data_IF_989164315592
#
_entry.id   IF_989164315592
#
_cell.length_a   1.000
_cell.length_b   1.000
_cell.length_c   1.000
_cell.angle_alpha   90.00
_cell.angle_beta   90.00
_cell.angle_gamma   90.00
#
_symmetry.space_group_name_H-M   'P 1'
#
loop_
_entity.id
_entity.type
_entity.pdbx_description
1 polymer ?
#
# COMPACT_ATOMS: atom_id res chain seq x y z
N UNK A 1 -49.16 -2.39 -22.64
CA UNK A 1 -48.35 -1.21 -22.16
C UNK A 1 -48.00 -1.25 -20.06
N UNK A 2 -48.59 -1.68 -19.64
CA UNK A 2 -48.08 -2.40 -17.62
C UNK A 2 -46.92 -3.01 -17.89
N UNK A 3 -46.97 -4.19 -18.76
CA UNK A 3 -45.89 -5.15 -18.99
C UNK A 3 -44.61 -4.21 -19.01
N UNK A 4 -44.46 -2.96 -20.30
CA UNK A 4 -43.06 -2.62 -20.32
C UNK A 4 -42.71 -1.99 -19.54
N UNK A 5 -43.63 -1.55 -19.03
CA UNK A 5 -43.02 -0.58 -17.08
C UNK A 5 -42.62 -1.06 -16.33
N UNK A 6 -42.84 -1.99 -16.07
CA UNK A 6 -42.38 -3.49 -15.18
C UNK A 6 -41.33 -3.61 -15.49
N UNK A 7 -41.18 -4.15 -16.37
CA UNK A 7 -39.63 -4.37 -17.17
C UNK A 7 -38.67 -3.29 -17.29
N UNK A 8 -38.96 -2.03 -17.57
CA UNK A 8 -38.42 -0.99 -17.51
C UNK A 8 -37.98 -0.66 -15.89
N UNK A 9 -38.86 -0.13 -15.01
CA UNK A 9 -38.74 -0.65 -13.59
C UNK A 9 -37.62 -1.78 -13.35
N UNK A 10 -37.49 -3.12 -13.42
CA UNK A 10 -36.52 -3.46 -13.15
C UNK A 10 -34.99 -3.32 -13.37
N UNK A 11 -35.10 -2.90 -14.90
CA UNK A 11 -33.49 -2.86 -15.74
C UNK A 11 -33.56 -1.62 -14.79
N UNK A 12 -33.83 -0.64 -14.84
CA UNK A 12 -33.77 0.61 -13.78
C UNK A 12 -32.81 0.33 -12.31
N UNK A 13 -33.95 -0.07 -11.69
CA UNK A 13 -33.47 -1.31 -10.56
C UNK A 13 -31.77 -1.92 -10.68
N UNK A 14 -31.79 -2.35 -11.64
CA UNK A 14 -30.49 -3.84 -11.80
C UNK A 14 -29.78 -2.46 -11.35
N UNK A 15 -29.39 -1.74 -12.78
CA UNK A 15 -28.49 -0.38 -12.81
C UNK A 15 -28.31 0.23 -11.94
N UNK A 16 -29.37 0.73 -11.02
CA UNK A 16 -29.33 1.79 -9.66
C UNK A 16 -28.28 0.48 -8.64
N UNK A 17 -29.08 -0.74 -8.72
CA UNK A 17 -27.95 -1.68 -7.72
C UNK A 17 -26.60 -2.29 -8.01
N UNK A 18 -26.52 -2.43 -9.55
CA UNK A 18 -24.99 -2.33 -10.00
C UNK A 18 -24.26 -1.17 -10.02
N UNK A 19 -24.46 0.01 -9.52
CA UNK A 19 -23.97 1.20 -8.87
C UNK A 19 -23.63 1.65 -8.20
N UNK A 20 -24.69 1.14 -7.07
CA UNK A 20 -24.26 1.35 -5.35
C UNK A 20 -23.50 0.00 -5.05
N UNK A 21 -23.29 -1.03 -6.14
CA UNK A 21 -22.28 -2.27 -5.51
C UNK A 21 -21.00 -1.68 -6.03
N UNK A 22 -20.74 -0.78 -7.35
CA UNK A 22 -19.93 -0.81 -7.90
C UNK A 22 -19.23 0.49 -6.65
N UNK A 23 -19.79 1.90 -6.08
CA UNK A 23 -19.31 2.25 -5.75
C UNK A 23 -18.64 1.95 -4.23
N UNK A 24 -19.24 0.91 -4.22
CA UNK A 24 -18.60 0.16 -2.43
C UNK A 24 -17.49 -0.40 -2.51
N UNK A 25 -17.01 -0.70 -3.51
CA UNK A 25 -15.65 -0.85 -3.80
C UNK A 25 -14.37 -0.32 -3.42
N UNK A 26 -14.35 1.23 -3.30
CA UNK A 26 -13.61 2.29 -3.13
C UNK A 26 -13.31 2.52 -1.64
N UNK A 27 -13.52 1.53 -0.64
CA UNK A 27 -12.82 1.82 0.50
C UNK A 27 -11.29 2.44 0.33
N UNK A 28 -10.88 3.28 -0.33
CA UNK A 28 -9.67 4.25 -0.50
C UNK A 28 -8.34 3.55 1.56
N UNK A 29 -7.94 2.33 1.83
CA UNK A 29 -7.92 1.88 2.85
C UNK A 29 -6.47 2.70 3.07
N UNK A 30 -5.76 3.10 3.88
CA UNK A 30 -4.01 3.09 4.14
C UNK A 30 -3.85 1.70 4.26
N UNK A 31 -2.84 1.39 3.71
CA UNK A 31 -1.84 0.38 4.12
C UNK A 31 -0.72 1.06 4.60
N UNK A 32 -0.10 -0.13 5.71
CA UNK A 32 1.13 -0.03 6.63
C UNK A 32 1.52 -1.52 6.15
N UNK A 33 3.46 -0.78 5.53
CA UNK A 33 4.43 -1.74 5.41
C UNK A 33 5.34 -1.18 6.41
N UNK A 34 5.65 -2.77 6.94
CA UNK A 34 6.90 -2.63 8.07
C UNK A 34 7.92 -3.36 7.56
N UNK A 35 8.78 -3.19 6.72
CA UNK A 35 10.18 -2.76 6.66
C UNK A 35 11.43 -3.27 7.95
N UNK A 36 11.58 -4.50 7.95
CA UNK A 36 12.98 -5.03 8.95
C UNK A 36 14.21 -5.77 8.20
N UNK A 37 15.05 -4.82 7.84
CA UNK A 37 16.41 -4.75 7.46
C UNK A 37 17.17 -4.77 8.54
N UNK A 38 16.92 -4.49 9.46
CA UNK A 38 18.14 -3.42 10.34
C UNK A 38 18.65 -2.44 9.53
N UNK A 39 18.36 -0.94 9.40
CA UNK A 39 17.18 -0.78 10.08
C UNK A 39 15.38 -0.85 10.11
N UNK A 40 14.75 -0.82 11.35
CA UNK A 40 13.59 -1.05 10.96
C UNK A 40 12.32 0.03 10.75
N UNK A 41 11.64 0.40 10.28
CA UNK A 41 11.07 1.60 9.20
C UNK A 41 9.40 0.75 8.90
N UNK A 42 8.31 1.96 9.60
CA UNK A 42 6.99 1.30 8.87
C UNK A 42 6.68 2.78 7.24
N UNK A 43 5.77 2.46 7.07
CA UNK A 43 5.76 3.18 6.13
C UNK A 43 4.16 3.24 5.53
N UNK A 44 3.39 4.05 6.00
CA UNK A 44 2.33 4.77 5.77
C UNK A 44 1.76 5.03 3.88
N UNK A 45 0.94 3.53 3.27
CA UNK A 45 1.05 4.23 2.09
C UNK A 45 -0.27 4.48 1.82
N UNK A 46 -0.90 5.36 0.75
CA UNK A 46 -2.41 5.46 0.01
C UNK A 46 -2.55 4.14 -0.60
N UNK A 47 -3.90 4.46 -1.43
CA UNK A 47 -4.40 3.54 -2.58
C UNK A 47 -3.78 3.59 -3.97
N UNK A 48 -3.08 4.77 -3.77
CA UNK A 48 -2.33 4.93 -4.78
C UNK A 48 -0.94 4.07 -5.25
N UNK A 49 -0.49 3.52 -3.70
CA UNK A 49 0.72 2.65 -3.72
C UNK A 49 1.96 4.16 -3.05
N UNK A 50 1.38 5.10 -2.60
CA UNK A 50 2.40 6.62 -2.84
C UNK A 50 2.61 6.45 -1.15
N UNK A 51 3.54 6.86 -1.06
CA UNK A 51 4.21 6.97 0.45
C UNK A 51 3.75 8.27 1.22
N UNK A 52 3.30 7.86 2.21
CA UNK A 52 2.24 9.66 3.06
C UNK A 52 3.21 9.89 4.05
N UNK A 53 3.39 8.52 4.67
CA UNK A 53 4.03 8.57 6.24
C UNK A 53 5.29 7.66 6.92
N UNK A 54 6.62 7.90 6.82
CA UNK A 54 7.50 7.21 6.98
C UNK A 54 7.75 7.72 8.78
N UNK A 55 8.02 6.35 9.14
CA UNK A 55 7.82 6.33 10.94
C UNK A 55 9.09 5.41 10.92
N UNK A 56 10.32 6.26 11.54
CA UNK A 56 11.26 5.08 12.15
C UNK A 56 11.03 4.39 13.73
N UNK A 57 10.99 3.07 13.66
CA UNK A 57 10.72 1.88 14.32
C UNK A 57 12.34 1.69 15.70
N UNK A 58 13.43 2.74 15.16
CA UNK A 58 14.55 1.91 15.40
C UNK A 58 15.75 3.24 15.69
N UNK A 59 16.57 3.32 16.36
CA UNK A 59 18.09 4.27 16.25
C UNK A 59 18.31 4.29 15.10
N UNK A 60 18.70 3.24 14.84
CA UNK A 60 19.61 3.24 12.89
C UNK A 60 18.36 3.17 11.98
N UNK A 61 17.24 3.34 12.01
CA UNK A 61 16.25 3.96 11.40
C UNK A 61 16.43 5.15 11.23
N UNK A 62 16.56 5.91 12.66
CA UNK A 62 16.08 7.40 12.41
C UNK A 62 17.79 8.24 11.81
N UNK A 63 18.65 7.35 12.41
CA UNK A 63 20.01 7.71 11.80
C UNK A 63 19.79 7.73 9.77
N UNK A 64 18.90 6.27 9.47
CA UNK A 64 19.31 6.35 8.11
C UNK A 64 18.16 7.33 7.49
N UNK A 65 17.12 7.38 8.06
CA UNK A 65 16.08 8.16 7.23
C UNK A 65 16.36 10.03 7.25
N UNK A 66 17.00 10.51 8.27
CA UNK A 66 17.00 11.61 8.61
C UNK A 66 17.44 12.15 7.26
N UNK A 67 17.96 11.78 6.23
CA UNK A 67 19.08 12.47 4.85
C UNK A 67 17.76 11.92 3.95
N UNK A 68 16.88 11.41 4.15
CA UNK A 68 15.92 10.48 3.29
C UNK A 68 14.86 11.56 2.73
N UNK A 69 14.43 11.73 1.35
CA UNK A 69 13.43 12.35 0.71
C UNK A 69 12.36 11.36 0.23
N UNK A 70 11.70 10.75 1.01
CA UNK A 70 10.46 9.33 0.38
C UNK A 70 9.50 9.87 0.45
N UNK A 71 8.70 10.64 1.07
CA UNK A 71 7.30 11.21 0.72
C UNK A 71 7.21 11.61 -0.36
N UNK A 72 5.60 10.92 -0.63
CA UNK A 72 5.63 11.51 -2.20
C UNK A 72 5.68 10.47 -3.40
N UNK A 73 6.48 9.39 -2.74
CA UNK A 73 7.56 8.54 -3.58
C UNK A 73 6.79 7.06 -4.04
N UNK A 74 6.36 6.37 -4.98
CA UNK A 74 6.10 4.92 -4.84
C UNK A 74 6.91 4.22 -3.94
N UNK A 75 5.76 3.17 -3.45
CA UNK A 75 6.52 2.58 -2.20
C UNK A 75 7.42 1.50 -2.53
N UNK A 76 7.68 1.13 -4.23
CA UNK A 76 8.37 0.43 -4.11
C UNK A 76 9.96 0.66 -4.89
N UNK A 77 10.18 2.05 -4.81
CA UNK A 77 11.15 2.64 -5.25
C UNK A 77 11.51 3.37 -3.64
N UNK A 78 11.08 3.78 -2.82
CA UNK A 78 10.89 3.72 -1.45
C UNK A 78 11.57 2.65 -0.64
N UNK A 79 10.92 1.39 -0.92
CA UNK A 79 11.72 0.08 -0.26
C UNK A 79 13.30 0.11 -0.81
N UNK A 80 13.45 0.13 -2.31
CA UNK A 80 14.68 -0.14 -3.13
C UNK A 80 16.08 0.74 -2.84
N UNK A 81 15.44 1.64 -2.08
CA UNK A 81 16.50 3.06 -2.01
C UNK A 81 16.52 2.74 -0.17
N UNK A 82 15.30 2.67 0.51
CA UNK A 82 15.79 2.02 2.07
C UNK A 82 16.68 1.27 1.97
N UNK A 83 16.60 0.07 1.21
CA UNK A 83 17.52 -1.04 1.10
C UNK A 83 19.17 -0.59 0.75
N UNK A 84 19.16 -0.02 -0.77
CA UNK A 84 20.65 0.56 -0.97
C UNK A 84 21.39 1.15 -0.12
N UNK A 85 20.30 2.25 0.44
CA UNK A 85 21.64 2.96 1.55
C UNK A 85 21.42 2.33 3.11
N UNK A 86 20.98 0.89 3.08
CA UNK A 86 21.62 0.22 4.21
C UNK A 86 22.46 -0.51 3.90
N UNK A 87 22.61 -0.63 2.29
CA UNK A 87 24.05 -1.93 2.72
C UNK A 87 24.91 -1.08 2.01
N UNK A 88 24.92 0.51 1.97
CA UNK A 88 26.07 1.50 2.03
C UNK A 88 26.44 1.44 2.92
N UNK A 89 25.80 1.88 4.01
CA UNK A 89 26.11 2.26 5.17
C UNK A 89 26.41 0.48 5.88
N UNK A 90 26.40 -0.41 5.48
CA UNK A 90 27.02 -1.36 5.71
C UNK A 90 25.61 -2.15 7.17
N UNK A 91 24.79 -1.79 7.12
CA UNK A 91 24.23 -2.35 8.73
C UNK A 91 23.04 -3.55 7.88
N UNK A 92 22.92 -3.61 6.78
CA UNK A 92 22.34 -4.75 5.74
C UNK A 92 22.12 -6.12 6.53
N UNK A 93 21.32 -6.67 7.70
CA UNK A 93 21.51 -8.01 8.00
C UNK A 93 21.21 -9.12 6.68
N UNK A 94 21.43 -10.63 7.10
CA UNK A 94 21.33 -11.51 5.82
C UNK A 94 19.69 -11.99 5.80
N UNK A 95 18.96 -11.39 6.39
CA UNK A 95 17.46 -11.68 5.93
C UNK A 95 16.56 -10.08 6.00
N UNK A 96 15.51 -10.12 5.27
CA UNK A 96 14.69 -8.97 4.74
C UNK A 96 13.02 -9.32 5.30
N UNK A 97 12.56 -9.01 6.60
CA UNK A 97 11.09 -9.50 6.67
C UNK A 97 10.36 -8.16 6.52
N UNK A 98 9.51 -8.75 5.87
CA UNK A 98 8.24 -7.38 4.48
C UNK A 98 7.31 -8.27 5.50
N UNK A 99 6.25 -7.10 6.59
CA UNK A 99 5.18 -7.23 7.07
C UNK A 99 4.33 -6.06 5.89
N UNK A 100 2.93 -6.75 5.62
CA UNK A 100 1.98 -5.65 4.93
C UNK A 100 0.56 -5.84 5.69
N UNK A 101 0.02 -4.73 6.19
CA UNK A 101 -1.24 -4.56 6.67
C UNK A 101 -2.06 -3.94 5.94
N UNK A 102 -2.84 -4.00 5.56
CA UNK A 102 -4.31 -3.62 4.94
C UNK A 102 -5.24 -4.60 5.20
N UNK A 103 -6.79 -3.49 4.87
CA UNK A 103 -8.17 -4.21 5.33
C UNK A 103 -8.56 -5.25 4.45
N UNK A 104 -7.83 -4.56 3.04
CA UNK A 104 -8.47 -5.64 1.97
C UNK A 104 -7.24 -6.80 1.48
N UNK A 105 -7.51 -7.98 1.65
CA UNK A 105 -6.42 -9.14 1.24
C UNK A 105 -5.82 -8.64 -0.14
N UNK A 106 -6.76 -8.45 -1.18
CA UNK A 106 -6.49 -8.43 -2.39
C UNK A 106 -5.28 -7.46 -2.84
N UNK A 107 -5.79 -6.00 -1.93
CA UNK A 107 -4.80 -4.82 -1.54
C UNK A 107 -3.26 -5.47 -1.29
N UNK A 108 -3.61 -5.94 0.40
CA UNK A 108 -2.40 -6.48 0.79
C UNK A 108 -1.36 -7.22 -0.08
N UNK A 109 -1.97 -8.44 -0.86
CA UNK A 109 -1.06 -9.11 -1.58
C UNK A 109 -0.62 -8.56 -3.16
N UNK A 110 -1.39 -7.55 -3.58
CA UNK A 110 -0.72 -6.79 -4.27
C UNK A 110 0.37 -5.92 -4.52
N UNK A 111 -0.19 -5.25 -3.13
CA UNK A 111 0.89 -4.68 -2.49
C UNK A 111 2.66 -4.92 -1.82
N UNK A 112 2.08 -6.25 -1.36
CA UNK A 112 3.81 -7.13 -1.00
C UNK A 112 4.22 -7.65 -2.21
N UNK A 113 3.55 -8.09 -2.75
CA UNK A 113 4.23 -8.25 -4.54
C UNK A 113 4.97 -7.25 -5.28
N UNK A 114 4.42 -6.31 -5.16
CA UNK A 114 5.31 -5.36 -5.21
C UNK A 114 6.06 -4.54 -5.14
N UNK A 115 5.82 -4.62 -3.57
CA UNK A 115 7.41 -4.39 -3.13
C UNK A 115 8.74 -5.30 -3.06
N UNK A 116 7.78 -7.09 -3.00
CA UNK A 116 8.43 -7.50 -3.51
C UNK A 116 9.55 -8.15 -4.71
N UNK A 117 9.12 -7.50 -5.81
CA UNK A 117 9.92 -7.28 -7.01
C UNK A 117 10.67 -6.29 -6.85
N UNK A 118 11.41 -5.75 -6.01
CA UNK A 118 12.54 -4.65 -6.06
C UNK A 118 13.52 -5.17 -4.42
N UNK A 119 13.60 -6.25 -4.29
CA UNK A 119 14.10 -6.72 -2.86
C UNK A 119 14.14 -8.47 -3.41
#
# INVERSE_FOLDING_TARGET
MKKYFAILGIVVLLVVVGYLVFMRNNTEGYSYVLLKINPEVELGVDADNVVREVTPLNEDADILLSDMKLLGKPIENVAEEIIDNTVEIGQLQNTIELTVMNASEETRLQLENKVKTKI
#
